data_IF_643585689970
#
_entry.id   IF_643585689970
#
_cell.length_a   1.000
_cell.length_b   1.000
_cell.length_c   1.000
_cell.angle_alpha   90.00
_cell.angle_beta   90.00
_cell.angle_gamma   90.00
#
_symmetry.space_group_name_H-M   'P 1'
#
loop_
_entity.id
_entity.type
_entity.pdbx_description
1 polymer ?
#
# COMPACT_ATOMS: atom_id res chain seq x y z
N UNK A 1 56.84 9.18 17.71
CA UNK A 1 56.16 7.20 17.69
C UNK A 1 55.77 7.29 16.29
N UNK A 2 56.38 6.18 16.13
CA UNK A 2 56.70 6.16 14.39
C UNK A 2 55.82 4.71 14.37
N UNK A 3 55.27 5.01 12.40
CA UNK A 3 54.24 3.89 11.88
C UNK A 3 54.92 3.90 10.60
N UNK A 4 56.00 2.95 10.71
CA UNK A 4 56.78 2.89 9.10
C UNK A 4 58.07 3.45 9.27
N UNK A 5 58.55 4.42 10.27
CA UNK A 5 59.18 5.42 10.09
C UNK A 5 58.68 6.51 9.96
N UNK A 6 57.56 6.94 9.51
CA UNK A 6 56.77 7.94 9.70
C UNK A 6 56.15 8.68 11.44
N UNK A 7 56.31 9.92 11.39
CA UNK A 7 55.77 10.58 12.91
C UNK A 7 54.25 10.20 12.72
N UNK A 8 53.53 9.88 14.41
CA UNK A 8 52.42 9.12 13.98
C UNK A 8 51.41 10.48 14.28
N UNK A 9 52.49 11.60 14.96
CA UNK A 9 51.65 13.27 14.74
C UNK A 9 51.34 13.50 13.43
N UNK A 10 52.60 13.46 12.72
CA UNK A 10 52.65 13.88 11.31
C UNK A 10 51.50 13.02 10.45
N UNK A 11 51.00 11.92 10.57
CA UNK A 11 50.05 11.35 9.82
C UNK A 11 48.66 11.58 10.16
N UNK A 12 48.60 11.71 11.33
CA UNK A 12 47.24 12.22 11.84
C UNK A 12 46.88 13.33 11.42
N UNK A 13 47.71 14.69 11.11
CA UNK A 13 47.38 15.52 10.59
C UNK A 13 47.14 15.81 9.53
N UNK A 14 47.60 14.91 8.37
CA UNK A 14 47.37 14.32 7.02
C UNK A 14 46.07 13.93 6.62
N UNK A 15 45.85 13.21 7.75
CA UNK A 15 44.92 11.91 7.47
C UNK A 15 43.49 12.21 8.14
N UNK A 16 43.77 12.75 9.29
CA UNK A 16 42.82 13.49 10.59
C UNK A 16 42.45 12.53 11.47
N UNK A 17 42.60 11.53 11.50
CA UNK A 17 42.69 10.28 12.64
C UNK A 17 43.26 10.61 13.80
N UNK A 18 42.64 10.55 15.22
CA UNK A 18 43.74 10.66 16.92
C UNK A 18 44.73 10.37 16.27
N UNK A 19 46.10 10.00 16.92
CA UNK A 19 47.28 9.33 16.85
C UNK A 19 47.11 7.92 17.56
N UNK A 20 46.27 7.82 18.81
CA UNK A 20 45.17 6.94 19.48
C UNK A 20 45.11 6.03 18.42
N UNK A 21 43.99 6.65 17.56
CA UNK A 21 43.16 5.44 16.63
C UNK A 21 44.33 4.87 15.35
N UNK A 22 44.96 5.70 14.93
CA UNK A 22 46.31 5.21 14.16
C UNK A 22 47.48 3.68 15.20
N UNK A 23 48.12 4.17 15.96
CA UNK A 23 48.37 3.70 16.84
C UNK A 23 47.46 2.05 17.00
N UNK A 24 46.01 2.19 17.38
CA UNK A 24 45.75 0.90 17.67
C UNK A 24 45.25 0.07 16.03
N UNK A 25 45.07 1.11 15.10
CA UNK A 25 45.36 0.06 13.83
C UNK A 25 46.28 -0.28 13.47
N UNK A 26 47.70 0.18 13.34
CA UNK A 26 48.78 0.02 13.51
C UNK A 26 48.85 -1.79 14.41
N UNK A 27 48.46 -2.19 15.63
CA UNK A 27 48.98 -2.80 16.31
C UNK A 27 47.85 -3.87 15.75
N UNK A 28 46.29 -3.48 15.09
CA UNK A 28 45.77 -4.82 14.85
C UNK A 28 46.51 -5.07 13.67
N UNK A 29 47.16 -4.30 12.86
CA UNK A 29 47.60 -4.85 11.34
C UNK A 29 48.79 -5.89 11.77
N UNK A 30 50.04 -6.04 13.03
CA UNK A 30 50.54 -5.92 13.47
C UNK A 30 50.40 -7.65 14.01
N UNK A 31 49.47 -7.89 14.39
CA UNK A 31 48.95 -8.88 15.05
C UNK A 31 48.14 -9.91 13.99
N UNK A 32 46.99 -9.27 13.05
CA UNK A 32 46.49 -9.82 12.25
C UNK A 32 46.61 -9.95 10.52
N UNK A 33 47.29 -8.74 10.42
CA UNK A 33 47.88 -8.55 9.39
C UNK A 33 46.63 -8.03 8.25
N UNK A 34 45.84 -7.83 8.81
CA UNK A 34 44.50 -7.07 7.99
C UNK A 34 43.88 -5.87 9.10
N UNK A 35 43.39 -4.72 8.98
CA UNK A 35 42.81 -3.49 9.79
C UNK A 35 41.50 -4.00 8.95
N UNK A 36 40.60 -4.98 9.58
CA UNK A 36 39.08 -5.06 9.58
C UNK A 36 38.66 -4.51 10.36
N UNK A 37 36.95 -4.10 10.17
CA UNK A 37 36.19 -3.41 11.06
C UNK A 37 36.10 -4.96 12.10
N UNK A 38 35.55 -4.51 13.13
CA UNK A 38 34.75 -5.34 14.12
C UNK A 38 33.51 -5.79 13.81
N UNK A 39 33.98 -7.44 13.72
CA UNK A 39 32.02 -7.72 13.22
C UNK A 39 30.93 -7.10 13.73
N UNK A 40 29.90 -6.57 13.63
CA UNK A 40 28.84 -5.88 14.30
C UNK A 40 28.61 -7.13 15.24
N UNK A 41 28.58 -6.80 16.90
CA UNK A 41 28.05 -8.06 17.94
C UNK A 41 26.78 -8.83 17.53
N UNK A 42 26.65 -10.15 17.57
CA UNK A 42 25.71 -11.05 17.36
C UNK A 42 24.72 -10.37 18.07
N UNK A 43 23.55 -10.11 17.71
CA UNK A 43 22.30 -9.81 18.70
C UNK A 43 21.89 -11.06 19.03
N UNK A 44 22.46 -11.43 21.08
CA UNK A 44 21.64 -12.11 21.67
C UNK A 44 19.93 -12.18 22.09
N UNK A 45 19.20 -11.01 21.45
CA UNK A 45 18.36 -11.10 22.24
C UNK A 45 17.32 -11.69 21.46
N UNK A 46 17.25 -13.10 20.49
CA UNK A 46 16.07 -13.85 19.56
C UNK A 46 15.44 -14.48 21.07
N UNK A 47 14.12 -14.23 20.66
CA UNK A 47 12.79 -15.28 21.28
C UNK A 47 13.32 -16.88 21.08
N UNK A 48 13.60 -17.58 21.80
CA UNK A 48 14.21 -18.92 21.62
C UNK A 48 12.93 -19.83 20.38
N UNK A 49 13.24 -20.77 19.92
CA UNK A 49 12.61 -21.46 18.86
C UNK A 49 11.33 -21.89 19.12
N UNK A 50 10.98 -21.98 20.14
CA UNK A 50 9.71 -23.07 20.80
C UNK A 50 8.56 -21.57 21.21
N UNK A 51 9.51 -20.68 22.05
CA UNK A 51 8.24 -19.15 21.54
C UNK A 51 7.68 -18.79 20.49
N UNK A 52 9.16 -18.63 19.13
CA UNK A 52 8.37 -18.26 17.55
C UNK A 52 7.65 -19.11 17.59
N UNK A 53 7.70 -20.31 17.03
CA UNK A 53 6.96 -21.66 16.94
C UNK A 53 5.31 -21.54 17.63
N UNK A 54 5.32 -20.91 18.59
CA UNK A 54 4.12 -20.87 19.47
C UNK A 54 3.28 -19.38 18.91
N UNK A 55 4.29 -18.17 19.11
CA UNK A 55 3.63 -17.49 18.55
C UNK A 55 3.16 -17.47 17.00
N UNK A 56 4.06 -17.96 16.16
CA UNK A 56 3.35 -18.39 14.63
C UNK A 56 2.09 -19.09 14.55
N UNK A 57 2.24 -20.65 15.59
CA UNK A 57 0.47 -20.43 15.55
C UNK A 57 -0.40 -19.85 16.13
N UNK A 58 -0.22 -18.65 17.12
CA UNK A 58 -0.84 -17.87 17.45
C UNK A 58 -1.57 -16.97 16.33
N UNK A 59 -0.51 -16.41 15.98
CA UNK A 59 -0.74 -15.34 14.73
C UNK A 59 -1.82 -15.88 13.75
N UNK A 60 -1.51 -17.25 13.12
CA UNK A 60 -2.51 -18.44 12.18
C UNK A 60 -3.80 -18.36 12.71
N UNK A 61 -3.71 -18.80 14.17
CA UNK A 61 -5.47 -18.82 14.49
C UNK A 61 -6.32 -17.78 14.86
N UNK A 62 -5.57 -16.68 14.81
CA UNK A 62 -5.82 -15.22 14.87
C UNK A 62 -5.51 -13.96 14.51
N UNK A 63 -5.91 -13.84 12.88
CA UNK A 63 -5.31 -12.95 12.25
C UNK A 63 -5.49 -11.36 12.46
N UNK A 64 -6.45 -11.25 13.40
CA UNK A 64 -6.81 -10.31 13.66
C UNK A 64 -7.25 -9.57 15.18
N UNK A 65 -5.31 -9.19 15.79
CA UNK A 65 -5.21 -9.45 17.07
C UNK A 65 -4.60 -8.51 17.56
N UNK A 66 -4.64 -7.93 18.38
CA UNK A 66 -4.36 -6.51 19.43
C UNK A 66 -2.93 -7.24 20.13
N UNK A 67 -1.69 -6.51 19.66
CA UNK A 67 -0.35 -6.77 20.18
C UNK A 67 -0.41 -7.13 21.82
N UNK A 68 -1.30 -6.12 22.39
CA UNK A 68 -1.60 -6.70 24.14
C UNK A 68 -2.10 -8.08 24.29
N UNK A 69 -3.10 -8.66 23.36
CA UNK A 69 -3.61 -10.07 23.44
C UNK A 69 -2.39 -10.82 23.31
N UNK A 70 -1.71 -10.68 22.11
CA UNK A 70 -0.38 -11.65 22.18
C UNK A 70 0.46 -11.64 23.14
N UNK A 71 0.68 -10.38 24.02
CA UNK A 71 1.40 -9.99 25.28
C UNK A 71 1.10 -11.07 26.57
N UNK A 72 -0.43 -11.45 26.47
CA UNK A 72 -1.01 -12.19 27.50
C UNK A 72 -0.57 -13.33 27.39
N UNK A 73 -0.74 -13.58 25.86
CA UNK A 73 -0.76 -15.17 25.30
C UNK A 73 1.04 -15.76 26.27
N UNK A 74 1.73 -14.85 25.60
CA UNK A 74 3.18 -15.07 26.21
C UNK A 74 3.44 -15.12 27.57
N UNK A 75 2.79 -14.08 28.46
CA UNK A 75 3.35 -14.01 29.70
C UNK A 75 2.31 -15.38 30.21
N UNK A 76 1.27 -16.54 30.17
CA UNK A 76 0.68 -16.98 30.46
C UNK A 76 1.72 -18.71 29.76
N UNK A 77 2.03 -18.82 29.08
CA UNK A 77 2.88 -19.91 27.96
C UNK A 77 4.02 -19.94 28.53
N UNK A 78 4.67 -18.73 28.28
CA UNK A 78 6.13 -19.08 28.54
C UNK A 78 6.18 -17.70 29.82
N UNK A 79 6.57 -18.15 30.69
CA UNK A 79 6.94 -17.42 32.30
C UNK A 79 8.15 -16.81 32.05
N UNK A 80 9.12 -17.75 31.42
CA UNK A 80 10.96 -17.24 31.84
C UNK A 80 11.17 -16.14 30.44
N UNK A 81 10.36 -16.04 29.35
CA UNK A 81 10.87 -14.81 28.48
C UNK A 81 10.51 -13.80 28.93
N UNK A 82 11.49 -12.69 28.71
CA UNK A 82 11.31 -11.26 30.01
C UNK A 82 11.39 -10.58 29.03
N UNK A 83 11.29 -10.72 27.48
CA UNK A 83 11.49 -9.84 26.38
C UNK A 83 10.54 -9.04 25.82
N UNK A 84 9.45 -9.50 26.40
CA UNK A 84 7.84 -9.26 26.27
C UNK A 84 7.19 -8.29 25.69
N UNK A 85 8.09 -7.12 25.92
CA UNK A 85 7.66 -5.12 25.33
C UNK A 85 7.10 -5.43 23.93
N UNK A 86 5.79 -4.43 23.89
CA UNK A 86 5.32 -4.22 22.58
C UNK A 86 5.95 -4.19 21.68
N UNK A 87 6.92 -3.57 21.92
CA UNK A 87 7.70 -2.78 20.72
C UNK A 87 8.78 -3.98 20.46
N UNK A 88 9.10 -4.98 21.11
CA UNK A 88 10.17 -6.83 21.28
C UNK A 88 9.18 -7.02 20.21
N UNK A 89 7.67 -7.11 20.70
CA UNK A 89 6.97 -8.47 20.04
C UNK A 89 6.24 -7.36 18.50
N UNK A 90 6.26 -6.95 18.82
CA UNK A 90 6.19 -5.87 16.99
C UNK A 90 7.38 -6.20 15.92
N UNK A 91 9.02 -6.17 16.82
CA UNK A 91 10.14 -6.56 16.12
C UNK A 91 10.26 -8.02 16.03
N UNK A 92 10.00 -8.65 16.95
CA UNK A 92 10.07 -10.40 16.31
C UNK A 92 9.08 -10.92 15.42
N UNK A 93 7.29 -10.27 15.15
CA UNK A 93 6.90 -10.17 14.04
C UNK A 93 7.46 -10.20 12.92
N UNK A 94 7.94 -9.15 12.69
CA UNK A 94 8.55 -8.21 11.32
C UNK A 94 9.89 -8.96 11.10
N UNK A 95 10.70 -9.56 12.09
CA UNK A 95 12.43 -9.63 11.59
C UNK A 95 12.31 -10.44 12.06
N UNK A 96 11.65 -11.52 12.62
CA UNK A 96 11.62 -13.17 13.24
C UNK A 96 10.99 -14.20 12.33
N UNK A 97 10.05 -13.59 12.51
CA UNK A 97 8.99 -14.21 11.57
C UNK A 97 8.08 -14.18 10.26
N UNK A 98 8.86 -12.53 9.57
CA UNK A 98 8.80 -11.99 8.42
C UNK A 98 7.23 -11.30 8.24
N UNK A 99 6.40 -11.08 9.27
CA UNK A 99 5.34 -10.95 9.09
C UNK A 99 5.16 -9.02 8.94
N UNK A 100 4.35 -8.59 8.06
CA UNK A 100 4.33 -7.56 7.90
C UNK A 100 2.37 -6.99 8.42
N UNK A 101 2.36 -5.91 9.17
CA UNK A 101 1.35 -5.54 9.45
C UNK A 101 0.19 -4.82 8.65
N UNK A 102 -0.91 -5.49 7.80
CA UNK A 102 -1.75 -4.89 7.25
C UNK A 102 -2.66 -4.78 7.17
N UNK A 103 -3.33 -3.14 6.91
CA UNK A 103 -4.72 -2.65 7.60
C UNK A 103 -5.37 -3.29 6.74
N UNK A 104 -6.28 -4.10 7.48
CA UNK A 104 -7.73 -4.63 6.64
C UNK A 104 -8.49 -3.40 6.11
N UNK A 105 -8.35 -3.34 5.04
CA UNK A 105 -9.57 -2.04 4.35
C UNK A 105 -11.04 -2.76 4.25
N UNK A 106 -12.22 -1.67 4.57
CA UNK A 106 -13.23 -2.18 4.49
C UNK A 106 -14.11 -2.97 3.61
N UNK A 107 -13.18 -2.61 2.38
CA UNK A 107 -13.75 -3.15 0.84
C UNK A 107 -13.62 -4.58 0.72
N UNK A 108 -12.89 -5.25 1.54
CA UNK A 108 -12.50 -6.96 1.89
C UNK A 108 -14.24 -7.39 3.02
N UNK A 109 -14.53 -6.64 3.47
CA UNK A 109 -15.35 -7.28 4.61
C UNK A 109 -16.69 -7.38 4.14
N UNK A 110 -16.90 -6.27 2.73
CA UNK A 110 -18.26 -6.05 2.28
C UNK A 110 -18.19 -6.96 0.65
N UNK A 111 -17.60 -7.03 0.48
CA UNK A 111 -17.58 -7.85 -0.71
C UNK A 111 -18.24 -9.34 -0.56
N UNK A 112 -19.67 -9.34 -1.59
CA UNK A 112 -20.71 -10.54 -2.32
C UNK A 112 -19.49 -11.21 -3.04
N UNK A 113 -18.86 -12.13 -2.73
CA UNK A 113 -18.14 -13.36 -3.69
C UNK A 113 -19.48 -13.84 -4.90
N UNK A 114 -20.46 -14.10 -4.46
CA UNK A 114 -21.42 -14.60 -5.98
C UNK A 114 -21.66 -13.14 -6.94
N UNK A 115 -21.85 -11.78 -6.09
CA UNK A 115 -21.79 -10.62 -7.28
C UNK A 115 -20.42 -10.60 -8.15
N UNK A 116 -19.55 -10.84 -7.51
CA UNK A 116 -18.30 -10.88 -8.25
C UNK A 116 -18.26 -11.97 -9.09
N UNK A 117 -18.44 -13.17 -9.07
CA UNK A 117 -18.97 -14.31 -10.06
C UNK A 117 -19.45 -14.27 -11.14
N UNK A 118 -20.89 -13.44 -10.38
CA UNK A 118 -21.88 -13.40 -11.93
C UNK A 118 -21.27 -11.95 -12.75
N UNK A 119 -20.59 -11.09 -12.08
CA UNK A 119 -20.13 -9.94 -12.66
C UNK A 119 -19.21 -10.93 -13.75
N UNK A 120 -18.63 -11.42 -13.07
CA UNK A 120 -17.08 -11.70 -14.07
C UNK A 120 -17.91 -12.89 -15.11
N UNK A 121 -18.82 -13.84 -15.04
CA UNK A 121 -19.31 -14.39 -16.02
C UNK A 121 -20.11 -13.75 -17.06
N UNK A 122 -20.69 -12.72 -16.77
CA UNK A 122 -21.06 -11.57 -17.69
C UNK A 122 -20.42 -11.30 -18.19
N UNK A 123 -19.30 -10.66 -17.73
CA UNK A 123 -18.21 -10.08 -18.67
C UNK A 123 -16.91 -11.21 -19.71
N UNK A 124 -17.05 -11.98 -18.84
CA UNK A 124 -16.93 -12.79 -20.69
C UNK A 124 -17.53 -13.38 -21.43
N UNK A 125 -18.84 -13.43 -21.47
CA UNK A 125 -19.55 -13.92 -22.53
C UNK A 125 -19.49 -12.65 -23.59
N UNK A 126 -18.60 -11.34 -23.04
CA UNK A 126 -18.99 -10.46 -24.07
C UNK A 126 -17.52 -9.55 -24.35
N UNK A 127 -16.83 -9.77 -23.41
CA UNK A 127 -15.11 -9.65 -23.52
C UNK A 127 -14.39 -10.25 -24.28
N UNK A 128 -13.63 -9.17 -25.67
CA UNK A 128 -12.71 -10.01 -26.73
C UNK A 128 -11.43 -9.11 -26.46
N UNK A 129 -11.29 -7.73 -25.99
CA UNK A 129 -10.08 -6.89 -26.04
C UNK A 129 -10.63 -5.64 -24.92
N UNK A 130 -9.78 -5.01 -24.69
CA UNK A 130 -9.72 -3.91 -23.91
C UNK A 130 -10.20 -2.65 -24.51
N UNK A 131 -10.05 -2.36 -25.56
CA UNK A 131 -10.57 -1.38 -26.45
C UNK A 131 -12.33 -1.11 -26.69
N UNK A 132 -13.59 -2.56 -26.25
CA UNK A 132 -14.36 -2.62 -26.31
C UNK A 132 -14.97 -1.84 -24.66
N UNK A 133 -14.02 -1.40 -24.13
CA UNK A 133 -14.45 -1.41 -22.79
C UNK A 133 -14.17 0.32 -22.42
N UNK A 134 -15.50 1.36 -21.84
CA UNK A 134 -15.83 2.20 -21.53
C UNK A 134 -15.93 2.64 -20.22
N UNK A 135 -15.54 2.84 -19.42
CA UNK A 135 -15.20 3.25 -18.17
C UNK A 135 -15.97 4.41 -17.74
N UNK A 136 -16.70 4.78 -16.58
CA UNK A 136 -17.29 6.09 -16.56
C UNK A 136 -16.92 5.60 -14.86
N UNK A 137 -16.91 6.62 -14.04
CA UNK A 137 -16.98 6.63 -12.90
C UNK A 137 -16.64 8.04 -11.67
N UNK A 138 -17.05 8.27 -11.10
CA UNK A 138 -17.19 9.86 -10.56
C UNK A 138 -15.94 9.75 -9.64
N UNK A 139 -15.01 10.92 -8.96
CA UNK A 139 -14.29 10.86 -8.46
C UNK A 139 -14.68 12.19 -7.61
N UNK A 140 -14.73 12.22 -6.21
CA UNK A 140 -14.69 13.68 -5.54
C UNK A 140 -13.41 13.57 -5.03
N UNK A 141 -12.93 14.90 -5.08
CA UNK A 141 -11.45 15.16 -4.58
C UNK A 141 -12.21 16.86 -3.67
N UNK A 142 -11.97 16.27 -2.11
CA UNK A 142 -12.32 17.63 -1.57
C UNK A 142 -11.33 18.76 -1.04
N UNK A 143 -11.46 19.70 -2.32
CA UNK A 143 -10.30 21.02 -1.67
C UNK A 143 -9.95 21.13 -0.20
N UNK A 144 -10.39 20.75 0.95
CA UNK A 144 -10.37 21.19 1.68
C UNK A 144 -9.08 19.95 2.63
N UNK A 145 -8.62 18.96 1.68
CA UNK A 145 -8.10 17.68 2.17
C UNK A 145 -6.40 18.20 1.86
N UNK A 146 -6.35 19.23 1.75
CA UNK A 146 -4.82 20.00 1.87
C UNK A 146 -4.58 20.49 3.43
N UNK A 147 -5.74 20.79 3.94
CA UNK A 147 -5.78 21.00 5.39
C UNK A 147 -6.73 20.46 6.14
N UNK A 148 -6.18 19.37 6.76
CA UNK A 148 -6.66 18.56 8.15
C UNK A 148 -6.73 19.31 8.91
N UNK A 149 -8.23 19.92 9.45
CA UNK A 149 -8.88 20.34 10.59
C UNK A 149 -10.36 19.43 9.91
N UNK A 150 -10.43 18.70 11.22
CA UNK A 150 -11.93 17.66 11.85
C UNK A 150 -12.83 18.49 11.35
N UNK A 151 -13.37 18.80 9.90
CA UNK A 151 -15.08 18.96 10.13
C UNK A 151 -16.00 17.92 9.73
N UNK A 152 -16.57 17.24 10.58
CA UNK A 152 -18.03 16.47 10.27
C UNK A 152 -19.36 17.03 9.44
N UNK A 153 -19.62 15.92 8.23
CA UNK A 153 -21.12 16.49 7.86
C UNK A 153 -22.19 16.99 8.81
N UNK A 154 -22.67 17.70 8.55
CA UNK A 154 -24.17 18.19 9.05
C UNK A 154 -24.83 18.37 8.07
N UNK A 155 -25.59 17.11 8.05
CA UNK A 155 -27.37 17.18 7.25
C UNK A 155 -27.72 18.85 7.06
N UNK A 156 -28.20 19.78 6.88
CA UNK A 156 -29.20 20.76 6.98
C UNK A 156 -30.02 20.10 5.92
N UNK A 157 -31.79 20.69 6.30
CA UNK A 157 -32.73 20.17 5.88
C UNK A 157 -32.83 20.74 4.35
N UNK A 158 -33.63 19.79 3.53
CA UNK A 158 -32.89 20.11 2.28
C UNK A 158 -31.95 19.08 1.54
N UNK A 159 -31.29 18.66 2.43
CA UNK A 159 -29.78 18.09 1.36
C UNK A 159 -30.23 16.22 1.28
N UNK A 160 -30.54 15.99 0.20
CA UNK A 160 -30.83 14.33 0.14
C UNK A 160 -29.68 13.67 0.89
N UNK A 161 -30.28 12.67 1.77
CA UNK A 161 -29.48 11.70 2.29
C UNK A 161 -28.27 10.62 1.03
N UNK A 162 -27.42 10.70 1.01
CA UNK A 162 -26.87 9.83 0.40
C UNK A 162 -27.49 8.22 -0.60
N UNK A 163 -28.09 7.65 0.39
CA UNK A 163 -29.11 6.58 0.50
C UNK A 163 -30.38 6.95 -0.43
N UNK A 164 -30.88 8.24 -0.54
CA UNK A 164 -32.10 8.51 -1.12
C UNK A 164 -31.67 8.87 -2.19
N UNK A 165 -30.59 9.99 -2.62
CA UNK A 165 -29.72 9.84 -3.85
C UNK A 165 -29.96 8.79 -4.69
N UNK A 166 -29.07 7.86 -4.25
CA UNK A 166 -29.18 6.48 -4.58
C UNK A 166 -30.11 5.80 -5.48
N UNK A 167 -31.42 5.98 -4.23
CA UNK A 167 -32.62 5.20 -4.62
C UNK A 167 -32.80 6.23 -5.90
N UNK A 168 -33.14 7.48 -6.30
CA UNK A 168 -33.72 8.05 -6.79
C UNK A 168 -32.87 8.04 -8.03
N UNK A 169 -31.58 7.54 -8.09
CA UNK A 169 -31.05 7.65 -9.17
C UNK A 169 -30.87 6.64 -9.76
N UNK A 170 -30.96 5.35 -9.17
CA UNK A 170 -31.14 3.82 -9.24
C UNK A 170 -32.60 4.06 -10.12
N UNK A 171 -34.00 4.77 -9.69
CA UNK A 171 -35.13 4.28 -9.94
C UNK A 171 -35.63 5.51 -10.93
N UNK A 172 -35.03 6.40 -11.59
CA UNK A 172 -35.16 7.55 -12.43
C UNK A 172 -33.89 7.01 -13.63
N UNK A 173 -32.92 7.43 -12.77
CA UNK A 173 -31.75 7.98 -13.80
C UNK A 173 -31.07 6.43 -14.81
N UNK A 174 -30.95 5.23 -14.64
CA UNK A 174 -30.29 4.57 -14.85
C UNK A 174 -31.31 3.70 -15.94
N UNK A 175 -32.32 3.43 -16.10
CA UNK A 175 -33.30 3.16 -16.67
C UNK A 175 -33.43 3.83 -17.90
N UNK A 176 -33.27 5.47 -17.89
CA UNK A 176 -33.42 6.08 -18.69
C UNK A 176 -31.80 6.04 -20.16
N UNK A 177 -30.49 5.78 -19.23
CA UNK A 177 -29.21 5.97 -19.45
C UNK A 177 -29.30 4.61 -20.01
N UNK A 178 -29.85 3.08 -19.40
CA UNK A 178 -30.16 1.67 -20.69
C UNK A 178 -30.57 1.60 -21.62
N UNK A 179 -31.54 2.27 -22.02
CA UNK A 179 -32.28 2.73 -23.06
C UNK A 179 -31.39 3.60 -23.81
N UNK A 180 -30.23 4.44 -23.57
CA UNK A 180 -29.67 5.57 -24.36
C UNK A 180 -28.77 4.21 -25.29
N UNK A 181 -28.10 4.18 -23.57
CA UNK A 181 -26.50 3.25 -24.14
C UNK A 181 -27.29 1.66 -24.86
N UNK A 182 -28.46 1.28 -24.67
CA UNK A 182 -28.66 0.20 -25.74
C UNK A 182 -29.04 0.95 -27.14
N UNK A 183 -29.89 2.21 -27.81
CA UNK A 183 -29.98 2.44 -28.91
C UNK A 183 -28.22 2.13 -29.47
N UNK A 184 -27.31 2.61 -28.71
CA UNK A 184 -25.70 2.38 -29.43
C UNK A 184 -25.19 1.08 -29.94
N UNK A 185 -25.90 0.22 -28.99
CA UNK A 185 -25.07 -1.05 -29.17
C UNK A 185 -24.56 -1.49 -28.56
N UNK A 186 -24.32 -0.67 -27.29
CA UNK A 186 -23.14 -0.95 -26.14
C UNK A 186 -24.15 -1.45 -25.01
N UNK A 187 -23.69 -1.99 -24.03
CA UNK A 187 -24.38 -2.55 -23.08
C UNK A 187 -23.78 -1.83 -21.79
N UNK A 188 -24.67 -1.83 -20.89
CA UNK A 188 -24.37 -1.26 -19.95
C UNK A 188 -24.19 -2.48 -18.19
N UNK A 189 -22.96 -2.58 -18.47
CA UNK A 189 -22.62 -2.95 -16.60
C UNK A 189 -22.23 -2.85 -15.48
N UNK A 190 -23.01 -2.67 -14.56
CA UNK A 190 -22.48 -2.25 -13.02
C UNK A 190 -21.66 -2.89 -12.53
N UNK A 191 -20.67 -2.62 -12.03
CA UNK A 191 -19.45 -3.15 -11.12
C UNK A 191 -19.72 -3.66 -10.09
N UNK A 192 -19.77 -4.79 -9.37
CA UNK A 192 -19.89 -4.86 -8.20
C UNK A 192 -19.71 -4.37 -6.92
N UNK A 193 -20.61 -4.35 -5.73
CA UNK A 193 -20.33 -3.23 -4.86
C UNK A 193 -18.88 -3.86 -4.29
N UNK A 194 -17.81 -2.84 -3.78
CA UNK A 194 -16.82 -2.52 -3.27
C UNK A 194 -15.69 -3.38 -3.72
N UNK A 195 -15.87 -3.53 -5.46
CA UNK A 195 -14.44 -4.00 -6.09
C UNK A 195 -14.00 -2.76 -6.42
N UNK A 196 -13.31 -2.16 -5.79
CA UNK A 196 -12.61 -1.13 -6.84
C UNK A 196 -11.21 -1.72 -7.75
N UNK A 197 -10.67 -2.91 -7.63
CA UNK A 197 -9.81 -3.43 -7.87
C UNK A 197 -9.69 -3.84 -9.42
N UNK A 198 -11.09 -3.66 -9.71
CA UNK A 198 -11.97 -3.94 -11.10
C UNK A 198 -11.70 -2.76 -11.88
N UNK A 199 -12.14 -1.55 -11.07
CA UNK A 199 -11.70 -0.58 -12.36
C UNK A 199 -10.47 0.25 -12.63
N UNK A 200 -9.98 0.24 -13.59
CA UNK A 200 -9.42 0.70 -14.05
C UNK A 200 -8.83 2.44 -13.47
N UNK A 201 -10.04 3.09 -13.44
CA UNK A 201 -10.26 4.31 -13.25
C UNK A 201 -9.82 5.18 -12.18
N UNK A 202 -9.85 4.20 -10.97
CA UNK A 202 -9.23 3.81 -9.88
C UNK A 202 -7.81 4.25 -9.67
N UNK A 203 -6.69 3.38 -10.72
CA UNK A 203 -5.58 3.50 -10.62
C UNK A 203 -4.52 4.66 -11.38
N UNK A 204 -6.16 5.52 -12.23
CA UNK A 204 -6.22 6.37 -13.41
C UNK A 204 -6.25 7.86 -12.33
N UNK A 205 -7.10 7.76 -10.99
CA UNK A 205 -7.37 8.57 -10.12
C UNK A 205 -6.15 8.31 -9.25
N UNK A 206 -5.42 7.30 -8.54
CA UNK A 206 -4.99 7.39 -7.78
C UNK A 206 -3.09 7.93 -8.34
N UNK A 207 -2.71 7.97 -9.65
CA UNK A 207 -1.73 8.60 -10.76
C UNK A 207 -2.17 10.34 -10.64
N UNK A 208 -3.32 10.78 -10.52
CA UNK A 208 -3.80 12.54 -10.79
C UNK A 208 -3.85 12.51 -9.49
N UNK A 209 -3.81 11.86 -8.68
CA UNK A 209 -4.52 12.79 -6.60
C UNK A 209 -2.69 12.64 -6.77
N UNK A 210 -1.79 11.61 -6.55
CA UNK A 210 -0.56 11.39 -6.39
C UNK A 210 0.15 12.97 -7.11
N UNK A 211 0.22 13.22 -8.49
CA UNK A 211 0.50 14.31 -9.34
C UNK A 211 -0.13 15.85 -8.89
N UNK A 212 -0.98 15.66 -8.77
CA UNK A 212 -1.34 17.17 -7.38
C UNK A 212 -1.02 17.09 -6.17
N UNK A 213 -0.91 15.87 -5.52
CA UNK A 213 0.14 15.87 -4.39
C UNK A 213 1.32 16.64 -4.35
N UNK A 214 2.32 16.23 -5.08
CA UNK A 214 3.51 16.45 -5.86
C UNK A 214 3.69 17.93 -6.19
N UNK A 215 3.41 18.41 -7.22
CA UNK A 215 3.30 19.23 -8.12
C UNK A 215 2.52 20.46 -8.14
N UNK A 216 1.17 20.10 -7.39
CA UNK A 216 0.04 21.27 -7.87
C UNK A 216 -0.68 21.44 -6.52
N UNK A 217 -0.29 20.87 -5.60
CA UNK A 217 -1.17 20.73 -4.01
C UNK A 217 -1.45 22.06 -3.48
N UNK A 218 -0.91 22.99 -3.84
CA UNK A 218 -1.14 24.61 -3.40
C UNK A 218 -1.90 25.51 -4.13
N UNK A 219 -1.57 25.03 -5.58
CA UNK A 219 -2.26 26.10 -6.61
C UNK A 219 -3.90 24.97 -6.72
N UNK A 220 -3.78 23.44 -6.75
CA UNK A 220 -5.27 23.14 -7.18
C UNK A 220 -6.91 23.59 -6.22
N UNK A 221 -7.02 24.21 -4.96
CA UNK A 221 -7.93 24.99 -4.59
C UNK A 221 -8.04 26.10 -4.92
N UNK A 222 -7.17 26.50 -5.81
CA UNK A 222 -7.50 27.95 -6.43
C UNK A 222 -8.01 27.73 -8.00
N UNK A 223 -7.18 26.60 -8.81
CA UNK A 223 -7.43 26.38 -10.04
C UNK A 223 -7.83 25.39 -10.31
N UNK A 224 -8.68 24.43 -10.32
CA UNK A 224 -9.01 23.26 -10.44
C UNK A 224 -8.99 22.80 -11.59
N UNK A 225 -9.64 23.65 -12.58
CA UNK A 225 -9.94 23.34 -13.96
C UNK A 225 -8.57 23.63 -14.48
N UNK A 226 -7.67 24.33 -14.25
CA UNK A 226 -6.42 24.45 -14.87
C UNK A 226 -5.48 23.26 -14.60
N UNK A 227 -5.60 23.17 -13.55
CA UNK A 227 -4.76 21.92 -12.64
C UNK A 227 -5.12 20.62 -13.39
N UNK A 228 -6.47 20.47 -13.88
CA UNK A 228 -6.40 19.13 -14.32
C UNK A 228 -6.67 19.02 -15.20
N UNK A 229 -6.76 20.08 -16.23
CA UNK A 229 -6.85 20.24 -17.79
C UNK A 229 -4.92 20.12 -18.04
N UNK A 230 -3.89 20.29 -17.42
CA UNK A 230 -2.20 19.68 -17.34
C UNK A 230 -2.69 18.66 -16.59
N UNK A 231 -2.89 18.06 -15.71
CA UNK A 231 -2.42 16.96 -15.09
C UNK A 231 -2.82 15.70 -15.82
N UNK A 232 -4.43 15.76 -16.30
CA UNK A 232 -5.13 14.72 -16.71
C UNK A 232 -4.33 14.43 -18.26
N UNK A 233 -3.56 15.57 -19.03
CA UNK A 233 -3.15 15.23 -20.23
C UNK A 233 -1.34 14.28 -19.77
N UNK A 234 -0.80 14.84 -18.69
CA UNK A 234 0.38 14.57 -18.34
C UNK A 234 0.31 12.96 -17.57
N UNK A 235 -0.86 12.67 -17.08
CA UNK A 235 -1.17 11.63 -16.35
C UNK A 235 -1.38 10.59 -17.52
N UNK A 236 -2.14 11.10 -18.36
CA UNK A 236 -2.31 10.10 -19.78
C UNK A 236 -1.35 9.77 -20.85
N UNK A 237 -0.58 10.30 -20.72
CA UNK A 237 0.53 10.15 -21.98
C UNK A 237 1.45 8.81 -21.87
N UNK A 238 1.09 7.93 -22.63
CA UNK A 238 1.74 6.50 -22.52
C UNK A 238 3.24 6.06 -22.17
N UNK A 239 4.47 7.38 -22.09
CA UNK A 239 5.52 7.04 -21.60
C UNK A 239 5.55 8.04 -19.94
N UNK A 240 4.86 8.51 -19.87
CA UNK A 240 4.86 8.90 -18.17
C UNK A 240 4.18 8.09 -17.04
N UNK A 241 5.29 7.40 -16.07
CA UNK A 241 4.48 6.95 -14.71
C UNK A 241 3.79 5.91 -14.60
N UNK A 242 4.25 4.80 -15.12
CA UNK A 242 3.15 3.63 -14.43
C UNK A 242 2.25 3.57 -15.06
N UNK A 243 1.42 3.67 -15.77
CA UNK A 243 0.18 3.33 -16.98
C UNK A 243 0.59 2.38 -17.85
N UNK A 244 1.46 2.07 -17.89
CA UNK A 244 1.68 0.76 -18.83
C UNK A 244 0.75 -0.28 -18.24
N UNK A 245 -0.14 -0.98 -18.80
CA UNK A 245 -1.33 -1.92 -18.72
C UNK A 245 -2.22 -1.59 -18.00
N UNK A 246 -2.57 -0.74 -17.70
CA UNK A 246 -4.12 -0.33 -16.45
C UNK A 246 -4.55 -1.31 -16.57
N UNK A 247 -5.48 -1.82 -17.48
CA UNK A 247 -6.63 -2.63 -17.97
C UNK A 247 -5.98 -3.77 -17.75
N UNK A 248 -4.54 -4.96 -17.66
CA UNK A 248 -4.42 -5.79 -17.37
C UNK A 248 -4.07 -6.10 -15.65
N UNK A 249 -3.55 -4.43 -15.26
CA UNK A 249 -3.40 -4.59 -13.55
C UNK A 249 -5.04 -5.02 -13.18
N UNK A 250 -6.34 -4.52 -13.28
CA UNK A 250 -7.50 -4.84 -13.22
C UNK A 250 -8.21 -6.47 -13.92
N UNK A 251 -7.13 -7.04 -14.19
CA UNK A 251 -7.69 -8.57 -15.12
C UNK A 251 -8.20 -7.97 -16.52
N UNK A 252 -8.11 -7.28 -16.97
CA UNK A 252 -8.80 -7.13 -19.02
C UNK A 252 -7.09 -6.90 -19.18
N UNK A 253 -6.72 -7.95 -19.99
CA UNK A 253 -5.73 -8.48 -20.95
C UNK A 253 -6.37 -8.16 -22.37
N UNK A 254 -5.56 -8.16 -23.31
CA UNK A 254 -5.36 -8.32 -24.88
C UNK A 254 -5.76 -9.42 -25.10
N UNK A 255 -5.69 -10.15 -24.36
CA UNK A 255 -6.56 -11.47 -25.09
C UNK A 255 -7.55 -12.92 -24.52
N UNK A 256 -7.02 -12.39 -23.09
CA UNK A 256 -8.39 -13.17 -22.22
C UNK A 256 -8.42 -12.33 -20.46
N UNK A 257 -9.74 -12.82 -20.05
CA UNK A 257 -9.88 -12.17 -18.69
C UNK A 257 -8.76 -13.14 -17.49
N UNK A 258 -7.80 -12.60 -17.10
CA UNK A 258 -6.96 -13.14 -16.04
C UNK A 258 -7.27 -13.85 -14.96
N UNK A 259 -7.36 -14.78 -14.72
CA UNK A 259 -8.25 -15.21 -13.23
C UNK A 259 -7.69 -15.14 -12.03
N UNK A 260 -6.35 -14.73 -12.33
CA UNK A 260 -5.29 -14.81 -11.11
C UNK A 260 -5.36 -13.26 -10.37
N UNK A 261 -5.75 -12.21 -10.94
CA UNK A 261 -5.95 -10.91 -10.73
C UNK A 261 -7.17 -10.53 -9.73
N UNK A 262 -7.86 -11.91 -9.74
CA UNK A 262 -9.16 -11.80 -8.58
C UNK A 262 -9.12 -12.25 -7.85
N UNK A 263 -7.87 -13.56 -7.71
CA UNK A 263 -8.14 -14.38 -5.98
C UNK A 263 -7.66 -13.54 -5.19
N UNK A 264 -7.07 -12.42 -4.96
CA UNK A 264 -7.20 -11.53 -3.47
C UNK A 264 -8.15 -11.27 -2.89
N UNK A 265 -9.37 -12.10 -3.66
CA UNK A 265 -10.91 -11.15 -3.36
C UNK A 265 -11.72 -12.42 -2.92
N UNK A 266 -10.87 -13.98 -2.66
CA UNK A 266 -11.48 -15.24 -2.63
C UNK A 266 -10.68 -15.99 -1.44
N UNK A 267 -9.45 -15.13 -1.18
CA UNK A 267 -8.79 -15.84 -0.04
C UNK A 267 -8.49 -14.73 1.72
N UNK A 268 -9.41 -14.23 1.82
CA UNK A 268 -9.49 -13.64 3.12
C UNK A 268 -10.89 -14.27 3.77
#
# INVERSE_FOLDING_TARGET
MHVYGLDVQFISDIFGPKPKTIFRWYNLFLVNGVVEDDKPPVRTARWPVDVLAGVERYVKQHPTFYLEKLQGFLRENYADVKNISLSTICRALNFELGLTRNVITPAARESVPQEIANYKAKLRTIYSYPEQLILIDETSKDGRHAYRRFVSWETTDGTSTRSSFHRAFAKHFIPELESVVHQTGARLLFLPPYCPELNPIELCFGSLKKWIQRYANLVFPLYPDEVLAVAMKLCTRRDTWGLLDVFGHCGFDSTELRDDSFNFLSSS
#
